data_IF_472566647533
#
_entry.id   IF_472566647533
#
_cell.length_a   1.000
_cell.length_b   1.000
_cell.length_c   1.000
_cell.angle_alpha   90.00
_cell.angle_beta   90.00
_cell.angle_gamma   90.00
#
_symmetry.space_group_name_H-M   'P 1'
#
loop_
_entity.id
_entity.type
_entity.pdbx_description
1 polymer ?
#
# COMPACT_ATOMS: atom_id res chain seq x y z
N UNK A 1 8.16 31.43 1.71
CA UNK A 1 8.14 31.17 3.06
C UNK A 1 8.15 29.74 3.17
N UNK A 2 9.05 28.98 3.00
CA UNK A 2 9.29 27.49 3.07
C UNK A 2 9.68 26.33 4.34
N UNK A 3 8.48 25.93 4.69
CA UNK A 3 8.79 25.50 6.11
C UNK A 3 8.67 23.71 5.88
N UNK A 4 9.77 23.77 5.18
CA UNK A 4 9.71 22.12 4.29
C UNK A 4 10.95 21.47 4.41
N UNK A 5 12.04 21.84 5.37
CA UNK A 5 13.32 21.03 5.46
C UNK A 5 13.01 20.56 6.72
N UNK A 6 13.95 19.78 7.42
CA UNK A 6 14.59 18.98 8.84
C UNK A 6 13.67 18.08 9.57
N UNK A 7 12.12 17.28 8.38
CA UNK A 7 12.36 16.05 8.85
C UNK A 7 13.25 15.01 8.82
N UNK A 8 13.63 13.90 10.05
CA UNK A 8 14.58 12.82 10.10
C UNK A 8 14.98 12.19 8.37
N UNK A 9 13.73 11.92 7.64
CA UNK A 9 13.37 11.44 6.31
C UNK A 9 13.77 12.03 5.59
N UNK A 10 13.33 13.51 5.33
CA UNK A 10 13.78 14.49 4.43
C UNK A 10 15.08 14.95 3.68
N UNK A 11 16.10 13.82 4.14
CA UNK A 11 17.31 13.73 4.64
C UNK A 11 17.80 13.06 3.04
N UNK A 12 16.97 12.04 2.74
CA UNK A 12 16.66 11.24 1.67
C UNK A 12 15.66 11.14 0.97
N UNK A 13 16.60 11.78 -0.45
CA UNK A 13 15.14 11.76 -1.21
C UNK A 13 14.36 10.53 -1.78
N UNK A 14 14.40 9.21 -1.63
CA UNK A 14 13.50 8.28 -1.83
C UNK A 14 12.84 8.22 -0.32
N UNK A 15 13.32 8.01 0.99
CA UNK A 15 12.43 7.77 1.52
C UNK A 15 11.49 9.33 2.43
N UNK A 16 12.22 10.75 1.71
CA UNK A 16 11.14 11.99 1.49
C UNK A 16 10.13 11.50 0.23
N UNK A 17 10.12 11.26 -0.69
CA UNK A 17 9.40 10.50 -1.66
C UNK A 17 8.12 9.83 -1.35
N UNK A 18 8.30 8.50 -0.55
CA UNK A 18 7.66 7.02 0.17
C UNK A 18 7.32 7.92 1.32
N UNK A 19 6.98 8.78 1.84
CA UNK A 19 7.03 9.56 2.85
C UNK A 19 5.85 10.61 2.78
N UNK A 20 5.74 10.90 1.62
CA UNK A 20 5.22 11.75 0.54
C UNK A 20 3.75 11.25 0.00
N UNK A 21 3.70 10.27 -0.87
CA UNK A 21 3.25 9.07 -1.28
C UNK A 21 2.00 8.46 -0.51
N UNK A 22 2.63 8.12 0.39
CA UNK A 22 2.18 7.62 1.74
C UNK A 22 1.32 8.25 2.43
N UNK A 23 1.57 9.42 2.73
CA UNK A 23 0.66 10.48 3.63
C UNK A 23 -0.37 10.73 2.46
N UNK A 24 -0.81 10.73 1.35
CA UNK A 24 -1.55 10.87 0.52
C UNK A 24 -2.84 9.84 0.33
N UNK A 25 -2.41 8.72 0.25
CA UNK A 25 -2.99 7.60 0.35
C UNK A 25 -4.04 7.15 1.51
N UNK A 26 -5.06 6.63 1.37
CA UNK A 26 -5.87 6.32 1.78
C UNK A 26 -6.04 5.80 3.33
N UNK A 27 -6.58 5.36 4.47
CA UNK A 27 -5.95 5.23 5.55
C UNK A 27 -5.76 3.74 6.18
N UNK A 28 -6.79 2.66 4.98
CA UNK A 28 -5.99 1.13 4.58
C UNK A 28 -5.07 0.67 3.96
N UNK A 29 -4.48 1.71 3.19
CA UNK A 29 -3.14 1.84 2.14
C UNK A 29 -2.08 2.01 3.47
N UNK A 30 -2.31 2.64 3.83
CA UNK A 30 -1.35 3.16 5.03
C UNK A 30 -0.97 2.35 5.86
N UNK A 31 -1.92 1.76 6.73
CA UNK A 31 -1.51 0.36 7.53
C UNK A 31 -0.82 -0.70 7.14
N UNK A 32 -1.53 -0.74 5.45
CA UNK A 32 -0.75 -2.49 5.02
C UNK A 32 0.79 -1.94 4.73
N UNK A 33 1.06 -0.78 3.88
CA UNK A 33 2.94 -0.25 3.55
C UNK A 33 3.44 -0.35 5.45
N UNK A 34 2.55 -0.05 6.00
CA UNK A 34 3.61 -0.02 7.75
C UNK A 34 3.90 -1.14 8.12
N UNK A 35 2.54 -2.27 7.90
CA UNK A 35 2.91 -3.62 8.68
C UNK A 35 4.06 -4.53 7.73
N UNK A 36 3.92 -4.05 6.14
CA UNK A 36 5.26 -4.68 5.41
C UNK A 36 6.62 -3.98 5.61
N UNK A 37 6.03 -2.72 6.16
CA UNK A 37 7.54 -1.95 6.22
C UNK A 37 7.84 -2.57 7.83
N UNK A 38 6.95 -2.53 9.00
CA UNK A 38 7.49 -3.26 10.24
C UNK A 38 8.06 -4.63 9.89
N UNK A 39 7.73 -5.71 8.88
CA UNK A 39 8.17 -6.70 8.62
C UNK A 39 9.75 -6.62 8.18
N UNK A 40 10.27 -5.74 6.82
CA UNK A 40 11.09 -5.53 6.28
C UNK A 40 12.29 -5.37 7.22
N UNK A 41 12.19 -4.00 8.60
CA UNK A 41 12.75 -3.86 9.38
C UNK A 41 12.73 -4.54 10.42
N UNK A 42 12.55 -5.53 10.82
CA UNK A 42 12.40 -6.76 11.37
C UNK A 42 13.75 -7.62 10.85
N UNK A 43 13.31 -8.26 9.71
CA UNK A 43 14.01 -8.76 8.51
C UNK A 43 15.45 -8.50 8.32
N UNK A 44 15.77 -6.94 7.76
CA UNK A 44 16.84 -6.74 8.39
C UNK A 44 17.82 -6.58 9.00
N UNK A 45 16.97 -6.07 10.42
CA UNK A 45 17.83 -5.93 12.11
C UNK A 45 18.24 -7.79 12.42
N UNK A 46 17.29 -8.38 12.04
CA UNK A 46 17.95 -9.87 12.47
C UNK A 46 19.15 -10.27 11.23
N UNK A 47 18.93 -9.92 10.21
CA UNK A 47 20.30 -10.15 8.97
C UNK A 47 21.79 -9.65 9.74
N UNK A 48 21.33 -8.21 10.40
CA UNK A 48 22.22 -7.12 10.38
C UNK A 48 22.85 -7.78 12.41
N UNK A 49 22.66 -8.44 12.23
CA UNK A 49 22.47 -9.06 13.96
C UNK A 49 22.49 -8.28 14.97
N UNK A 50 20.99 -7.34 15.04
CA UNK A 50 20.93 -6.62 15.78
C UNK A 50 19.82 -6.92 16.73
N UNK A 51 18.50 -8.11 16.26
CA UNK A 51 18.33 -9.00 17.25
C UNK A 51 18.11 -9.91 16.87
N UNK A 52 18.40 -10.60 17.90
CA UNK A 52 18.69 -11.79 18.45
C UNK A 52 17.64 -12.83 18.54
N UNK A 53 16.87 -12.14 19.07
CA UNK A 53 15.92 -12.79 19.94
C UNK A 53 14.51 -11.99 19.60
N UNK A 54 13.46 -12.83 19.93
CA UNK A 54 11.48 -12.58 19.83
C UNK A 54 11.63 -11.15 20.85
N UNK A 55 12.19 -11.07 22.36
CA UNK A 55 12.06 -10.13 23.34
C UNK A 55 12.69 -8.68 22.58
N UNK A 56 13.82 -8.77 21.66
CA UNK A 56 14.52 -7.66 21.41
C UNK A 56 13.30 -7.10 20.29
N UNK A 57 12.93 -7.58 18.98
CA UNK A 57 11.49 -7.40 18.61
C UNK A 57 10.37 -6.72 18.83
N UNK A 58 10.22 -7.41 20.38
CA UNK A 58 9.02 -7.05 21.20
C UNK A 58 9.31 -5.69 21.57
N UNK A 59 10.65 -5.43 21.92
CA UNK A 59 11.15 -4.20 23.06
C UNK A 59 10.61 -3.22 21.88
N UNK A 60 11.72 -3.56 20.22
CA UNK A 60 11.64 -2.32 19.56
C UNK A 60 9.90 -1.88 19.13
N UNK A 61 9.46 -2.90 18.86
CA UNK A 61 7.36 -2.74 18.34
C UNK A 61 7.13 -1.76 20.09
N UNK A 62 7.12 -1.68 21.26
CA UNK A 62 6.67 -1.42 22.25
C UNK A 62 7.21 0.14 22.42
N UNK A 63 8.57 0.42 22.16
CA UNK A 63 9.39 1.77 22.10
C UNK A 63 8.26 1.88 20.82
N UNK A 64 8.23 1.84 19.96
CA UNK A 64 7.57 2.56 18.82
C UNK A 64 6.30 3.16 18.79
N UNK A 65 5.28 2.08 20.08
CA UNK A 65 4.07 3.01 19.91
C UNK A 65 4.07 3.89 21.04
N UNK A 66 5.13 4.12 21.72
CA UNK A 66 5.33 5.21 22.66
C UNK A 66 5.10 6.99 22.14
N UNK A 67 3.85 7.35 22.37
CA UNK A 67 3.39 9.03 21.68
C UNK A 67 4.07 9.98 21.90
N UNK A 68 5.06 10.25 21.40
CA UNK A 68 6.11 11.61 21.45
C UNK A 68 5.33 13.04 21.10
N UNK A 69 4.09 12.58 20.97
CA UNK A 69 2.79 14.09 20.93
C UNK A 69 2.12 13.61 19.21
N UNK A 70 1.26 14.39 19.14
CA UNK A 70 0.07 14.15 17.97
C UNK A 70 0.36 15.86 17.08
N UNK A 71 1.66 15.43 16.53
CA UNK A 71 1.95 16.52 15.37
C UNK A 71 2.23 16.30 14.01
N UNK A 72 2.64 15.00 14.08
CA UNK A 72 2.93 14.30 12.25
C UNK A 72 1.48 13.31 11.88
N UNK A 73 1.37 13.61 10.50
CA UNK A 73 0.04 13.18 9.65
C UNK A 73 -0.03 11.52 10.27
N UNK A 74 1.44 10.80 10.35
CA UNK A 74 1.60 9.14 11.03
C UNK A 74 1.43 9.37 12.16
N UNK A 75 1.56 10.43 13.07
CA UNK A 75 1.11 10.12 14.86
C UNK A 75 -0.50 9.98 15.33
N UNK A 76 -1.43 9.84 14.01
CA UNK A 76 -2.81 9.33 14.09
C UNK A 76 -2.42 7.85 14.26
N UNK A 77 -2.61 6.75 12.91
CA UNK A 77 -2.48 5.53 13.34
C UNK A 77 -1.45 5.23 14.19
N UNK A 78 -1.71 3.76 15.15
CA UNK A 78 -0.46 3.35 16.14
C UNK A 78 0.60 2.57 15.07
N UNK A 79 0.22 1.57 14.39
CA UNK A 79 0.92 1.02 13.37
C UNK A 79 1.83 1.88 12.46
N UNK A 80 1.42 2.95 11.65
CA UNK A 80 1.72 3.90 10.96
C UNK A 80 2.77 4.03 11.82
N UNK A 81 2.50 4.65 12.97
CA UNK A 81 3.19 5.41 14.01
C UNK A 81 4.71 4.15 14.42
N UNK A 82 4.28 3.10 14.47
CA UNK A 82 5.17 2.62 15.44
C UNK A 82 6.46 1.99 14.32
N UNK A 83 5.71 1.61 12.51
CA UNK A 83 6.96 1.76 11.45
C UNK A 83 8.04 2.77 11.28
N UNK A 84 7.53 3.82 11.59
CA UNK A 84 8.41 4.78 11.21
C UNK A 84 9.23 5.57 12.38
N UNK A 85 8.77 4.79 13.50
CA UNK A 85 9.75 5.38 14.95
C UNK A 85 10.58 3.63 14.88
N UNK A 86 10.28 2.82 14.27
CA UNK A 86 11.18 1.95 14.42
C UNK A 86 12.54 2.18 13.35
N UNK A 87 11.93 2.40 12.10
CA UNK A 87 12.81 3.05 11.24
C UNK A 87 13.66 4.50 11.11
N UNK A 88 13.06 5.59 12.51
CA UNK A 88 13.76 6.09 12.97
C UNK A 88 15.38 5.63 13.49
N UNK A 89 14.89 4.49 14.06
CA UNK A 89 15.93 4.30 14.99
C UNK A 89 16.93 3.15 14.28
N UNK A 90 17.21 2.94 13.33
CA UNK A 90 17.40 1.99 12.50
C UNK A 90 18.69 2.38 12.05
N UNK A 91 19.97 1.24 11.83
CA UNK A 91 21.02 1.95 11.51
C UNK A 91 21.45 3.25 9.94
N UNK A 92 22.47 3.79 9.90
CA UNK A 92 22.28 4.90 8.48
C UNK A 92 22.08 3.84 7.37
N UNK A 93 22.82 2.75 6.97
CA UNK A 93 22.82 1.67 6.45
C UNK A 93 21.35 0.76 6.46
N UNK A 94 20.96 0.39 7.27
CA UNK A 94 19.88 0.14 7.64
C UNK A 94 18.62 0.17 6.88
N UNK A 95 18.51 1.82 7.24
CA UNK A 95 17.54 2.69 6.58
C UNK A 95 17.94 3.23 5.08
N UNK A 96 18.66 3.27 4.52
CA UNK A 96 18.85 3.12 2.81
C UNK A 96 18.54 2.05 2.56
N UNK A 97 18.24 0.55 2.95
CA UNK A 97 18.18 -0.86 2.45
C UNK A 97 16.49 -0.50 2.40
N UNK A 98 16.06 0.02 3.55
CA UNK A 98 14.80 0.21 4.13
C UNK A 98 13.88 1.20 3.13
N UNK A 99 14.76 2.13 2.89
CA UNK A 99 13.75 3.30 2.31
C UNK A 99 13.74 3.11 1.10
N UNK A 100 14.55 1.31 0.21
CA UNK A 100 14.09 1.10 -1.30
C UNK A 100 13.00 0.08 -0.93
N UNK A 101 13.20 -0.72 -0.45
CA UNK A 101 11.98 -1.61 0.13
C UNK A 101 10.79 -0.94 -0.03
N UNK A 102 10.79 0.10 1.27
CA UNK A 102 9.39 1.05 1.58
C UNK A 102 9.08 1.63 0.23
N UNK A 103 10.06 2.17 -0.55
CA UNK A 103 9.06 2.80 -2.34
C UNK A 103 8.96 1.43 -3.20
N UNK A 104 8.76 0.26 -3.32
CA UNK A 104 8.72 -0.54 -3.46
C UNK A 104 7.53 -0.69 -3.04
N UNK A 105 7.03 -0.94 -1.29
CA UNK A 105 5.67 -0.85 -1.03
C UNK A 105 4.77 -0.12 -1.09
N UNK A 106 5.26 1.05 -1.41
CA UNK A 106 3.92 2.25 -1.92
C UNK A 106 4.10 2.01 -3.18
N UNK A 107 4.53 1.98 -4.20
CA UNK A 107 4.65 1.69 -5.68
C UNK A 107 3.60 0.49 -5.89
N UNK A 108 3.36 -1.02 -4.99
CA UNK A 108 2.75 -2.08 -5.37
C UNK A 108 1.21 -2.21 -4.43
N UNK A 109 1.41 -1.06 -3.64
CA UNK A 109 -0.06 -1.10 -2.99
C UNK A 109 -0.61 0.09 -3.13
N UNK A 110 -0.26 1.32 -3.57
CA UNK A 110 -1.05 2.89 -3.56
C UNK A 110 -0.63 2.78 -5.04
N UNK A 111 0.10 2.69 -5.62
CA UNK A 111 0.26 3.06 -7.45
C UNK A 111 -0.68 1.77 -8.06
N UNK A 112 -0.44 0.58 -7.96
CA UNK A 112 -0.79 -0.28 -8.46
C UNK A 112 -2.49 -0.31 -8.57
N UNK A 113 -2.97 -0.34 -7.28
CA UNK A 113 -4.24 0.01 -6.80
C UNK A 113 -4.72 0.85 -7.42
N UNK A 114 -4.17 1.66 -7.75
CA UNK A 114 -4.75 2.78 -8.59
C UNK A 114 -5.20 2.62 -10.20
N UNK A 115 -4.22 1.72 -10.50
CA UNK A 115 -4.37 1.17 -12.06
C UNK A 115 -5.30 0.22 -11.71
N UNK A 116 -5.13 -0.64 -11.29
CA UNK A 116 -6.70 -1.41 -10.74
C UNK A 116 -7.57 -1.06 -11.00
N UNK A 117 -8.32 0.18 -9.97
CA UNK A 117 -9.45 0.32 -9.63
C UNK A 117 -9.92 1.30 -10.73
N UNK A 118 -9.19 2.17 -11.71
CA UNK A 118 -9.72 2.32 -13.23
C UNK A 118 -9.68 1.08 -14.13
N UNK A 119 -8.92 0.46 -14.18
CA UNK A 119 -9.37 -1.07 -15.28
C UNK A 119 -10.43 -1.61 -14.64
N UNK A 120 -11.01 -2.01 -13.47
CA UNK A 120 -12.41 -2.10 -13.14
C UNK A 120 -13.33 -1.07 -13.37
N UNK A 121 -13.43 -0.54 -12.85
CA UNK A 121 -14.33 0.69 -13.68
C UNK A 121 -14.38 0.47 -14.88
N UNK A 122 -13.75 0.62 -16.04
CA UNK A 122 -13.80 0.27 -17.55
C UNK A 122 -14.26 -1.29 -17.70
N UNK A 123 -13.61 -2.36 -16.89
CA UNK A 123 -14.24 -3.46 -17.16
C UNK A 123 -15.90 -3.36 -16.80
N UNK A 124 -16.03 -2.71 -15.99
CA UNK A 124 -17.78 -2.62 -15.11
C UNK A 124 -18.77 -1.87 -16.13
N UNK A 125 -18.31 -0.81 -16.87
CA UNK A 125 -18.62 0.34 -17.90
C UNK A 125 -18.96 -1.05 -19.27
N UNK A 126 -18.12 -1.59 -19.73
CA UNK A 126 -18.28 -2.50 -20.39
C UNK A 126 -18.68 -3.80 -20.54
N UNK A 127 -19.16 -4.50 -19.06
CA UNK A 127 -20.53 -5.37 -18.71
C UNK A 127 -21.55 -4.31 -18.88
N UNK A 128 -21.78 -3.50 -18.22
CA UNK A 128 -22.95 -2.79 -18.36
C UNK A 128 -23.74 -2.48 -19.90
N UNK A 129 -22.48 -2.15 -20.83
CA UNK A 129 -23.01 -2.07 -22.15
C UNK A 129 -23.80 -3.38 -22.79
N UNK A 130 -23.55 -4.56 -21.91
CA UNK A 130 -23.80 -5.98 -22.65
C UNK A 130 -24.76 -6.63 -21.59
N UNK A 131 -26.17 -5.31 -21.34
CA UNK A 131 -27.34 -6.22 -20.35
C UNK A 131 -27.62 -7.22 -21.87
N UNK A 132 -28.02 -8.52 -21.52
CA UNK A 132 -28.96 -9.92 -22.48
C UNK A 132 -30.35 -8.96 -22.64
N UNK A 133 -30.62 -9.13 -23.62
CA UNK A 133 -31.93 -8.70 -23.97
C UNK A 133 -32.82 -10.26 -24.01
N UNK A 134 -33.10 -10.13 -22.61
CA UNK A 134 -34.05 -11.13 -22.21
C UNK A 134 -35.25 -10.70 -22.53
N UNK A 135 -35.98 -11.57 -23.39
CA UNK A 135 -37.46 -11.90 -24.65
C UNK A 135 -37.97 -13.06 -23.84
N UNK A 136 -39.18 -12.77 -23.24
CA UNK A 136 -40.02 -14.14 -22.49
C UNK A 136 -41.17 -14.14 -23.82
N UNK A 137 -41.75 -15.35 -24.58
CA UNK A 137 -42.58 -15.77 -25.83
C UNK A 137 -43.42 -16.27 -24.41
N UNK A 138 -44.83 -16.43 -25.18
CA UNK A 138 -45.90 -16.58 -24.31
C UNK A 138 -46.63 -17.76 -23.94
N UNK A 139 -45.32 -19.11 -24.09
CA UNK A 139 -45.60 -20.26 -23.69
C UNK A 139 -44.01 -20.35 -22.64
N UNK A 140 -43.52 -19.09 -22.06
CA UNK A 140 -42.69 -19.59 -20.66
C UNK A 140 -42.08 -19.88 -20.77
N UNK A 141 -41.02 -20.97 -21.90
CA UNK A 141 -39.55 -20.75 -21.92
C UNK A 141 -38.59 -20.24 -21.97
N UNK A 142 -37.56 -20.39 -21.36
CA UNK A 142 -36.41 -18.98 -21.39
C UNK A 142 -35.55 -19.74 -22.54
N UNK A 143 -35.10 -19.38 -23.58
CA UNK A 143 -34.15 -19.54 -25.09
C UNK A 143 -32.78 -18.87 -24.34
N UNK A 144 -31.97 -19.55 -23.82
CA UNK A 144 -30.05 -18.92 -24.01
C UNK A 144 -29.62 -19.21 -25.28
N UNK A 145 -29.79 -18.23 -26.50
CA UNK A 145 -28.86 -18.21 -27.53
C UNK A 145 -27.28 -18.65 -27.32
N UNK A 146 -26.83 -20.10 -27.17
CA UNK A 146 -25.57 -20.15 -27.14
C UNK A 146 -25.21 -20.66 -28.39
N UNK A 147 -24.00 -20.11 -28.90
CA UNK A 147 -23.84 -21.01 -30.21
C UNK A 147 -24.39 -20.01 -31.47
N UNK A 148 -23.98 -19.26 -32.56
CA UNK A 148 -22.79 -19.29 -32.86
C UNK A 148 -22.74 -18.15 -34.03
N UNK A 149 -21.60 -17.80 -34.90
CA UNK A 149 -20.28 -18.01 -35.07
C UNK A 149 -19.17 -17.05 -35.13
N UNK A 150 -18.92 -16.15 -36.59
CA UNK A 150 -18.16 -15.48 -36.99
C UNK A 150 -18.15 -15.03 -38.41
N UNK A 151 -17.34 -13.98 -38.21
CA UNK A 151 -17.83 -13.22 -40.03
C UNK A 151 -18.63 -12.23 -40.42
N UNK A 152 -18.66 -10.74 -40.98
CA UNK A 152 -18.38 -10.50 -41.79
C UNK A 152 -17.29 -9.03 -42.39
N UNK A 153 -16.72 -9.58 -43.07
CA UNK A 153 -15.52 -8.19 -43.06
C UNK A 153 -15.76 -7.23 -44.98
N UNK A 154 -16.16 -6.05 -44.40
CA UNK A 154 -16.25 -5.64 -45.58
C UNK A 154 -16.41 -3.80 -44.98
#
# INVERSE_FOLDING_TARGET
>A
MNEYFQRWYDKDPVLSMSMRTLSTSDEPSQIAVALNLIKVIIEHNINDHKYENVEDIMNAVEDGRIQRGQRRWYDIESTVRTAIQMLEKCSPETKQKVALDMAQLVIEKIIQDVDDDELESELKESVVAKKPVITTDEDGSTILDLDAEESDWK
#
